data_IF_760103186881
#
_entry.id   IF_760103186881
#
_cell.length_a   1.000
_cell.length_b   1.000
_cell.length_c   1.000
_cell.angle_alpha   90.00
_cell.angle_beta   90.00
_cell.angle_gamma   90.00
#
_symmetry.space_group_name_H-M   'P 1'
#
loop_
_entity.id
_entity.type
_entity.pdbx_description
1 polymer ?
#
# COMPACT_ATOMS: atom_id res chain seq x y z
N UNK A 1 7.52 14.59 25.48
CA UNK A 1 6.97 15.49 25.38
C UNK A 1 6.75 16.57 23.91
N UNK A 2 8.06 16.72 23.50
CA UNK A 2 8.12 17.00 22.21
C UNK A 2 9.32 16.15 21.13
N UNK A 3 10.02 15.82 21.63
CA UNK A 3 11.16 14.72 20.99
C UNK A 3 10.03 13.39 20.82
N UNK A 4 9.41 12.91 21.56
CA UNK A 4 8.46 11.60 21.21
C UNK A 4 7.73 12.07 19.91
N UNK A 5 6.92 12.72 20.04
CA UNK A 5 6.29 13.20 19.17
C UNK A 5 6.39 13.49 17.94
N UNK A 6 7.73 14.03 17.67
CA UNK A 6 8.65 14.47 16.39
C UNK A 6 9.68 13.05 15.78
N UNK A 7 10.13 12.05 17.07
CA UNK A 7 10.08 10.67 16.46
C UNK A 7 8.74 9.73 16.21
N UNK A 8 7.89 9.95 16.83
CA UNK A 8 6.83 9.29 15.91
C UNK A 8 6.39 9.96 14.80
N UNK A 9 6.43 11.10 14.71
CA UNK A 9 5.61 11.82 13.33
C UNK A 9 6.59 10.73 12.36
N UNK A 10 8.32 10.99 12.62
CA UNK A 10 8.92 10.53 11.30
C UNK A 10 8.95 9.23 11.21
N UNK A 11 8.67 8.50 12.20
CA UNK A 11 8.76 6.63 11.95
C UNK A 11 7.17 6.39 11.20
N UNK A 12 6.61 6.93 11.28
CA UNK A 12 5.16 7.30 10.69
C UNK A 12 5.55 8.03 9.21
N UNK A 13 6.19 9.35 9.12
CA UNK A 13 6.65 9.50 7.03
C UNK A 13 7.36 8.63 7.01
N UNK A 14 8.32 8.07 7.08
CA UNK A 14 9.14 6.79 7.09
C UNK A 14 8.62 6.22 6.66
N UNK A 15 7.40 4.95 7.45
CA UNK A 15 7.06 4.14 7.21
C UNK A 15 6.04 4.43 6.07
N UNK A 16 5.15 5.25 5.89
CA UNK A 16 5.08 5.92 4.50
C UNK A 16 5.85 6.11 3.00
N UNK A 17 6.96 6.53 3.01
CA UNK A 17 7.56 6.50 2.53
C UNK A 17 7.94 5.02 1.71
N UNK A 18 8.17 4.43 2.19
CA UNK A 18 8.76 3.00 1.88
C UNK A 18 7.81 2.72 1.35
N UNK A 19 6.33 2.13 1.91
CA UNK A 19 5.85 1.99 1.37
C UNK A 19 5.08 2.58 0.28
N UNK A 20 4.97 3.87 0.32
CA UNK A 20 3.98 4.73 -1.18
C UNK A 20 5.18 4.50 -2.14
N UNK A 21 6.09 5.43 -1.37
CA UNK A 21 7.13 5.30 -2.28
C UNK A 21 7.62 3.95 -3.37
N UNK A 22 7.74 2.73 -2.51
CA UNK A 22 8.19 1.39 -3.25
C UNK A 22 7.26 0.92 -4.03
N UNK A 23 5.93 0.88 -3.77
CA UNK A 23 4.89 0.49 -4.42
C UNK A 23 4.29 1.54 -5.90
N UNK A 24 4.66 2.99 -6.04
CA UNK A 24 5.25 3.74 -7.04
C UNK A 24 6.14 3.29 -8.23
N UNK A 25 7.33 2.81 -7.56
CA UNK A 25 8.01 2.84 -8.18
C UNK A 25 7.51 1.22 -8.42
N UNK A 26 7.48 0.03 -8.32
CA UNK A 26 6.84 -1.00 -8.94
C UNK A 26 5.98 -0.43 -10.14
N UNK A 27 4.88 -0.20 -9.62
CA UNK A 27 3.64 -0.07 -10.70
C UNK A 27 4.14 0.80 -11.81
N UNK A 28 4.62 2.05 -11.77
CA UNK A 28 5.14 2.95 -12.46
C UNK A 28 6.46 3.11 -13.40
N UNK A 29 7.47 2.37 -12.42
CA UNK A 29 8.65 2.31 -13.16
C UNK A 29 8.97 0.49 -13.60
N UNK A 30 8.49 -0.11 -12.59
CA UNK A 30 9.03 -1.66 -12.58
C UNK A 30 8.24 -2.12 -13.86
N UNK A 31 7.30 -1.95 -13.55
CA UNK A 31 5.98 -2.80 -14.13
C UNK A 31 6.05 -2.58 -15.71
N UNK A 32 5.79 -1.13 -16.44
CA UNK A 32 6.46 -0.93 -17.79
C UNK A 32 7.38 -1.23 -18.28
N UNK A 33 8.27 -1.26 -17.96
CA UNK A 33 9.91 -1.81 -18.27
C UNK A 33 9.74 -3.16 -18.00
N UNK A 34 9.19 -4.23 -17.49
CA UNK A 34 9.22 -5.78 -17.28
C UNK A 34 8.46 -5.97 -18.36
N UNK A 35 7.49 -5.11 -19.28
CA UNK A 35 5.86 -5.20 -19.98
C UNK A 35 6.43 -5.04 -21.31
N UNK A 36 7.97 -4.14 -21.68
CA UNK A 36 8.38 -3.82 -22.90
C UNK A 36 9.79 -4.78 -22.93
N UNK A 37 9.83 -5.39 -21.85
CA UNK A 37 11.03 -6.98 -22.63
C UNK A 37 10.71 -7.99 -23.15
N UNK A 38 11.49 -8.23 -23.78
CA UNK A 38 11.24 -9.38 -25.15
C UNK A 38 11.53 -10.76 -24.59
N UNK A 39 10.67 -11.03 -23.04
CA UNK A 39 10.27 -12.29 -22.33
C UNK A 39 9.53 -13.24 -22.65
N UNK A 40 9.20 -14.27 -22.50
CA UNK A 40 8.33 -15.53 -21.86
C UNK A 40 7.22 -14.68 -21.01
N UNK A 41 6.08 -14.53 -21.00
CA UNK A 41 4.97 -14.09 -19.69
C UNK A 41 5.47 -14.52 -18.62
N UNK A 42 5.90 -16.01 -18.22
CA UNK A 42 5.78 -16.58 -17.18
C UNK A 42 6.94 -16.16 -16.89
N UNK A 43 8.21 -15.61 -17.34
CA UNK A 43 9.22 -15.18 -16.95
C UNK A 43 9.06 -13.37 -16.42
N UNK A 44 8.25 -13.13 -16.71
CA UNK A 44 7.98 -11.66 -16.38
C UNK A 44 7.15 -11.74 -15.19
N UNK A 45 5.80 -12.15 -15.41
CA UNK A 45 5.59 -13.06 -14.26
C UNK A 45 6.52 -13.06 -13.03
N UNK A 46 6.79 -13.96 -12.69
CA UNK A 46 7.93 -14.93 -12.08
C UNK A 46 9.11 -13.61 -11.40
N UNK A 47 9.69 -12.91 -12.15
CA UNK A 47 10.09 -11.92 -11.83
C UNK A 47 9.30 -10.93 -11.14
N UNK A 48 8.21 -10.02 -11.47
CA UNK A 48 7.43 -9.32 -10.57
C UNK A 48 7.37 -10.13 -9.20
N UNK A 49 6.77 -11.58 -9.44
CA UNK A 49 6.90 -11.99 -8.01
C UNK A 49 7.77 -12.10 -7.01
N UNK A 50 9.14 -12.19 -7.21
CA UNK A 50 10.32 -12.10 -6.96
C UNK A 50 10.24 -10.72 -6.50
N UNK A 51 10.36 -9.57 -7.51
CA UNK A 51 10.71 -8.21 -6.92
C UNK A 51 9.21 -8.17 -5.37
N UNK A 52 8.04 -8.12 -5.69
CA UNK A 52 7.31 -7.70 -4.98
C UNK A 52 7.43 -8.61 -3.41
N UNK A 53 7.76 -9.58 -3.29
CA UNK A 53 8.35 -10.66 -2.48
C UNK A 53 9.80 -9.85 -1.01
N UNK A 54 10.55 -8.99 -2.57
CA UNK A 54 12.05 -8.76 -1.57
C UNK A 54 11.43 -7.55 -0.99
N UNK A 55 10.36 -6.26 -1.97
CA UNK A 55 10.05 -5.31 -1.47
C UNK A 55 8.72 -5.83 -0.07
N UNK A 56 8.34 -6.74 0.28
CA UNK A 56 7.07 -7.38 1.11
C UNK A 56 7.90 -7.36 2.06
N UNK A 57 9.40 -7.52 2.10
CA UNK A 57 10.27 -8.04 3.01
C UNK A 57 10.06 -6.63 4.48
N UNK A 58 10.62 -5.72 3.69
CA UNK A 58 10.23 -4.09 4.04
C UNK A 58 8.96 -3.54 3.98
N UNK A 59 7.76 -3.71 3.14
CA UNK A 59 7.07 -2.71 2.88
C UNK A 59 5.75 -3.39 4.14
N UNK A 60 5.86 -4.64 4.78
CA UNK A 60 4.59 -5.35 5.58
C UNK A 60 5.44 -4.69 6.77
N UNK A 61 6.56 -4.74 7.57
CA UNK A 61 6.74 -4.09 8.27
C UNK A 61 6.50 -2.57 8.87
N UNK A 62 6.63 -2.05 7.24
CA UNK A 62 6.64 -0.36 7.50
C UNK A 62 4.68 -0.08 7.20
N UNK A 63 3.98 -1.19 6.37
CA UNK A 63 2.45 -1.09 6.68
C UNK A 63 2.22 -1.29 7.76
N UNK A 64 2.74 -2.30 9.20
CA UNK A 64 2.22 -2.03 10.25
C UNK A 64 2.79 -1.40 11.21
N UNK A 65 3.69 -0.69 11.08
CA UNK A 65 4.51 0.67 11.65
C UNK A 65 3.42 1.99 11.52
N UNK A 66 3.06 1.80 10.50
CA UNK A 66 2.10 2.88 9.71
C UNK A 66 0.94 3.20 10.44
N UNK A 67 0.17 2.03 10.30
CA UNK A 67 -1.01 1.18 10.87
C UNK A 67 -0.82 1.81 11.86
N UNK A 68 0.22 1.59 12.83
CA UNK A 68 -0.32 1.47 14.61
C UNK A 68 0.35 2.95 14.76
N UNK A 69 1.32 3.62 14.22
CA UNK A 69 1.59 5.28 14.64
C UNK A 69 0.26 5.70 13.80
N UNK A 70 -0.25 5.78 13.23
CA UNK A 70 -1.39 6.40 12.83
C UNK A 70 -2.76 5.94 13.71
N UNK A 71 -3.42 4.95 14.31
CA UNK A 71 -3.79 4.64 15.32
C UNK A 71 -3.61 5.38 16.49
N UNK A 72 -2.49 5.60 17.17
CA UNK A 72 -2.27 6.08 18.16
C UNK A 72 -2.25 7.94 17.81
N UNK A 73 -1.52 8.68 16.88
CA UNK A 73 -2.10 9.67 16.37
C UNK A 73 -3.84 10.04 16.53
N UNK A 74 -4.10 9.05 15.58
CA UNK A 74 -5.94 9.19 15.48
C UNK A 74 -6.69 8.92 16.83
N UNK A 75 -5.79 8.52 17.92
CA UNK A 75 -6.71 7.85 19.46
C UNK A 75 -6.44 9.73 20.08
N UNK A 76 -5.36 10.44 19.65
CA UNK A 76 -4.83 11.63 20.52
C UNK A 76 -5.83 12.77 20.13
N UNK A 77 -5.89 12.62 18.98
CA UNK A 77 -6.97 13.54 17.99
C UNK A 77 -8.52 12.80 18.68
N UNK A 78 -8.82 11.95 18.98
CA UNK A 78 -10.05 11.24 18.83
C UNK A 78 -10.59 11.46 20.63
N UNK A 79 -9.67 11.71 21.48
CA UNK A 79 -9.79 12.34 22.88
C UNK A 79 -10.51 13.66 23.46
N UNK A 80 -9.47 14.33 22.17
CA UNK A 80 -10.77 15.65 22.06
C UNK A 80 -12.12 15.82 21.44
N UNK A 81 -12.87 15.75 22.03
CA UNK A 81 -14.41 15.02 21.60
C UNK A 81 -15.26 16.13 20.80
N UNK A 82 -15.10 17.42 20.83
CA UNK A 82 -15.26 18.57 20.65
C UNK A 82 -14.69 18.71 18.44
N UNK A 83 -13.55 18.30 18.36
CA UNK A 83 -12.77 18.24 17.02
C UNK A 83 -13.45 17.37 16.07
N UNK A 84 -14.10 15.96 15.98
CA UNK A 84 -14.57 14.70 15.58
C UNK A 84 -15.20 15.61 14.90
N UNK A 85 -16.66 15.54 15.49
CA UNK A 85 -17.71 15.70 14.68
C UNK A 85 -18.76 16.93 14.09
N UNK A 86 -17.83 18.38 14.71
CA UNK A 86 -18.59 19.72 14.36
C UNK A 86 -17.56 20.31 13.21
N UNK A 87 -16.02 19.55 12.97
CA UNK A 87 -14.89 19.79 11.95
C UNK A 87 -14.78 19.08 10.74
N UNK A 88 -14.55 19.94 9.41
CA UNK A 88 -14.05 19.54 8.42
C UNK A 88 -12.87 18.58 8.84
N UNK A 89 -11.67 18.92 10.00
CA UNK A 89 -11.40 17.71 9.90
C UNK A 89 -11.32 15.99 10.17
N UNK A 90 -12.09 16.17 11.21
CA UNK A 90 -13.11 14.97 11.80
C UNK A 90 -13.54 14.06 10.55
N UNK A 91 -14.13 14.53 10.07
CA UNK A 91 -14.64 13.95 8.68
C UNK A 91 -13.59 13.47 7.24
N UNK A 92 -12.52 14.17 7.53
CA UNK A 92 -11.38 13.92 6.82
C UNK A 92 -10.06 12.60 7.31
N UNK A 93 -9.96 12.58 8.91
CA UNK A 93 -9.70 11.71 9.80
C UNK A 93 -10.28 9.84 9.17
N UNK A 94 -11.87 10.32 9.85
CA UNK A 94 -12.76 8.81 9.00
C UNK A 94 -12.51 8.90 7.90
N UNK A 95 -12.37 9.17 6.79
CA UNK A 95 -12.47 8.93 5.37
C UNK A 95 -11.13 8.54 5.39
N UNK A 96 -10.04 9.24 5.80
CA UNK A 96 -8.64 8.35 6.27
C UNK A 96 -8.78 6.83 6.37
N UNK A 97 -8.90 6.51 8.00
CA UNK A 97 -9.67 5.80 8.23
C UNK A 97 -9.96 4.67 7.50
N UNK A 98 -11.05 5.10 7.03
CA UNK A 98 -11.62 3.79 6.23
C UNK A 98 -10.58 3.21 4.80
N UNK A 99 -9.95 4.18 4.18
CA UNK A 99 -9.34 4.30 3.18
C UNK A 99 -8.28 2.90 4.17
N UNK A 100 -7.38 3.50 4.66
CA UNK A 100 -6.73 2.42 5.79
C UNK A 100 -7.27 1.15 5.43
N UNK A 101 -8.42 0.76 5.89
CA UNK A 101 -9.30 -0.32 5.89
C UNK A 101 -9.28 -0.94 4.91
N UNK A 102 -9.67 -0.19 3.47
CA UNK A 102 -9.85 -0.28 2.62
C UNK A 102 -8.39 -1.21 1.62
N UNK A 103 -7.52 -0.10 1.99
CA UNK A 103 -5.88 -0.62 1.01
C UNK A 103 -5.37 -2.26 1.85
N UNK A 104 -5.53 -2.72 3.82
CA UNK A 104 -4.81 -3.73 4.01
C UNK A 104 -5.96 -4.47 3.45
N UNK A 105 -7.42 -4.37 3.13
CA UNK A 105 -8.36 -5.42 2.38
C UNK A 105 -7.56 -5.73 1.47
N UNK A 106 -7.71 -5.23 0.12
CA UNK A 106 -7.61 -5.09 -1.20
C UNK A 106 -5.57 -5.44 -1.36
N UNK A 107 -4.53 -4.83 -0.23
CA UNK A 107 -3.45 -5.65 -0.08
C UNK A 107 -3.00 -7.05 0.04
N UNK A 108 -4.02 -7.83 1.76
CA UNK A 108 -4.66 -8.81 1.61
C UNK A 108 -4.51 -9.98 0.86
N UNK A 109 -5.54 -9.56 -0.29
CA UNK A 109 -5.99 -10.18 -0.99
C UNK A 109 -5.31 -10.50 -2.47
N UNK A 110 -4.29 -9.10 -2.86
CA UNK A 110 -3.30 -9.27 -3.75
C UNK A 110 -2.27 -10.06 -3.33
N UNK A 111 -1.85 -10.10 -2.39
CA UNK A 111 -0.64 -10.63 -1.67
C UNK A 111 -0.76 -12.69 -1.26
N UNK A 112 -2.27 -12.97 -1.09
CA UNK A 112 -3.24 -13.81 -1.49
C UNK A 112 -3.56 -14.37 -2.53
N UNK A 113 -3.44 -13.64 -3.55
CA UNK A 113 -3.24 -14.21 -5.34
C UNK A 113 -1.72 -14.50 -5.82
N UNK A 114 -0.98 -13.92 -4.98
CA UNK A 114 0.39 -14.56 -5.14
C UNK A 114 1.16 -15.53 -4.46
N UNK A 115 0.36 -16.68 -3.63
CA UNK A 115 0.57 -17.41 -3.16
C UNK A 115 1.36 -18.45 -3.49
N UNK A 116 2.85 -19.48 -3.23
CA UNK A 116 3.71 -20.39 -3.51
C UNK A 116 3.12 -21.20 -4.56
N UNK A 117 1.75 -21.73 -4.20
CA UNK A 117 1.00 -22.30 -5.15
C UNK A 117 0.47 -21.96 -6.69
N UNK A 118 0.61 -20.60 -6.63
CA UNK A 118 0.35 -19.75 -8.43
C UNK A 118 1.40 -20.13 -8.83
N UNK A 119 2.51 -19.55 -8.22
CA UNK A 119 3.69 -19.87 -8.75
C UNK A 119 4.15 -21.07 -9.06
N UNK A 120 4.08 -22.21 -8.34
CA UNK A 120 4.87 -23.41 -8.63
C UNK A 120 4.33 -23.94 -9.93
N UNK A 121 2.61 -23.36 -10.10
CA UNK A 121 2.03 -23.70 -11.03
C UNK A 121 2.95 -23.28 -12.39
N UNK A 122 2.59 -21.85 -12.57
CA UNK A 122 3.43 -20.99 -13.29
C UNK A 122 5.02 -21.85 -13.75
N UNK A 123 5.95 -22.05 -13.05
CA UNK A 123 7.00 -22.35 -12.81
C UNK A 123 6.98 -24.46 -13.93
N UNK A 124 5.83 -24.73 -12.97
CA UNK A 124 5.89 -25.94 -13.87
C UNK A 124 5.35 -25.65 -14.95
N UNK A 125 4.64 -24.67 -15.85
CA UNK A 125 4.09 -24.32 -17.12
C UNK A 125 2.51 -25.40 -17.24
N UNK A 126 2.01 -25.66 -15.72
CA UNK A 126 0.82 -26.96 -15.91
C UNK A 126 -0.31 -25.42 -16.12
N UNK A 127 -0.57 -23.88 -15.97
CA UNK A 127 -1.05 -23.24 -16.35
C UNK A 127 -1.56 -22.64 -17.34
N UNK A 128 -3.04 -22.80 -18.24
CA UNK A 128 -3.33 -22.81 -19.17
C UNK A 128 -3.47 -21.17 -19.61
N UNK A 129 -2.83 -20.86 -20.94
CA UNK A 129 -2.46 -19.42 -21.39
C UNK A 129 -3.76 -18.35 -21.22
N UNK A 130 -4.75 -18.35 -21.06
CA UNK A 130 -5.61 -17.64 -20.79
C UNK A 130 -6.22 -17.87 -19.53
N UNK A 131 -5.51 -18.84 -18.30
CA UNK A 131 -5.22 -18.29 -16.63
C UNK A 131 -4.22 -17.63 -16.74
N UNK A 132 -2.99 -17.85 -17.25
CA UNK A 132 -1.78 -16.82 -16.98
C UNK A 132 -2.62 -15.61 -17.23
N UNK A 133 -2.95 -15.22 -18.58
CA UNK A 133 -3.27 -13.79 -18.93
C UNK A 133 -3.98 -13.08 -18.00
N UNK A 134 -5.34 -13.86 -17.23
CA UNK A 134 -6.48 -13.35 -16.57
C UNK A 134 -6.08 -13.39 -15.30
N UNK A 135 -4.61 -14.09 -14.61
CA UNK A 135 -3.90 -13.82 -13.37
C UNK A 135 -3.54 -12.27 -13.46
N UNK A 136 -2.71 -12.28 -14.32
CA UNK A 136 -1.63 -11.39 -14.46
C UNK A 136 -2.64 -9.87 -14.52
N UNK A 137 -4.12 -9.91 -15.58
CA UNK A 137 -4.35 -8.60 -15.42
C UNK A 137 -5.13 -8.62 -14.10
N UNK A 138 -5.75 -9.51 -13.30
CA UNK A 138 -5.92 -9.29 -12.32
C UNK A 138 -4.69 -8.73 -10.98
N UNK A 139 -3.51 -9.02 -10.88
CA UNK A 139 -2.69 -8.92 -10.38
C UNK A 139 -2.23 -7.00 -10.58
N UNK A 140 -1.97 -7.02 -11.73
CA UNK A 140 -1.61 -5.75 -12.19
C UNK A 140 -2.67 -4.51 -11.54
N UNK A 141 -4.06 -4.70 -12.17
CA UNK A 141 -5.43 -3.95 -11.59
C UNK A 141 -5.53 -3.91 -10.13
N UNK A 142 -5.03 -4.98 -9.45
CA UNK A 142 -5.41 -4.90 -7.68
C UNK A 142 -3.74 -3.96 -7.44
N UNK A 143 -2.40 -4.28 -7.57
CA UNK A 143 -1.48 -3.40 -7.90
C UNK A 143 -1.60 -1.60 -7.63
N UNK A 144 -2.40 -1.68 -9.16
CA UNK A 144 -2.45 -0.46 -9.49
C UNK A 144 -3.40 0.50 -8.65
N UNK A 145 -4.40 -0.36 -8.16
CA UNK A 145 -5.65 0.30 -7.19
C UNK A 145 -4.88 0.51 -5.95
N UNK A 146 -4.25 -0.77 -5.27
CA UNK A 146 -3.19 -0.45 -3.81
C UNK A 146 -2.71 1.09 -4.35
N UNK A 147 -1.60 1.20 -5.21
CA UNK A 147 -0.84 2.09 -5.47
C UNK A 147 -2.14 3.74 -5.59
N UNK A 148 -2.68 3.73 -6.23
CA UNK A 148 -3.61 4.66 -6.18
C UNK A 148 -4.14 5.53 -5.00
N UNK A 149 -5.12 4.13 -4.00
CA UNK A 149 -5.59 4.58 -2.57
C UNK A 149 -4.27 4.84 -1.76
N UNK A 150 -3.29 4.23 -1.76
CA UNK A 150 -2.02 4.56 -1.05
C UNK A 150 -1.71 6.30 -1.01
N UNK A 151 -1.58 6.89 -2.73
CA UNK A 151 -1.19 8.08 -2.97
C UNK A 151 -2.32 9.12 -2.43
N UNK A 152 -3.63 8.56 -2.58
CA UNK A 152 -5.26 9.10 -1.86
C UNK A 152 -4.59 9.67 -0.63
N UNK A 153 -4.64 8.31 0.39
CA UNK A 153 -4.23 8.44 1.76
C UNK A 153 -3.25 9.67 1.93
N UNK A 154 -1.96 9.20 1.49
CA UNK A 154 -0.90 10.24 1.93
C UNK A 154 -1.37 11.49 1.79
N UNK A 155 -2.12 12.26 0.59
CA UNK A 155 -2.58 13.45 -0.03
C UNK A 155 -3.64 14.01 1.38
N UNK A 156 -4.52 13.27 1.60
CA UNK A 156 -5.71 13.14 2.94
C UNK A 156 -4.74 13.29 3.80
N UNK A 157 -3.83 12.66 4.53
CA UNK A 157 -2.47 12.92 5.62
C UNK A 157 -2.06 14.40 5.33
N UNK A 158 -1.75 14.83 3.95
CA UNK A 158 -1.29 16.62 4.04
C UNK A 158 -2.07 17.62 4.36
N UNK A 159 -3.70 16.87 3.89
CA UNK A 159 -4.70 18.03 4.56
C UNK A 159 -4.96 17.52 5.59
N UNK A 160 -4.50 16.82 6.38
CA UNK A 160 -5.34 16.71 7.57
C UNK A 160 -4.01 17.62 8.17
N UNK A 161 -2.58 17.27 8.36
CA UNK A 161 -1.66 18.50 8.62
C UNK A 161 -1.55 19.85 8.30
N UNK A 162 -2.24 20.23 6.75
CA UNK A 162 -2.60 21.78 6.62
C UNK A 162 -3.60 22.50 7.28
N UNK A 163 -4.94 21.61 7.73
CA UNK A 163 -5.76 21.59 8.10
C UNK A 163 -6.29 22.13 10.28
N UNK A 164 -5.22 21.33 10.63
CA UNK A 164 -4.67 21.35 11.75
C UNK A 164 -3.69 22.24 12.69
N UNK A 165 -3.59 23.63 11.32
CA UNK A 165 -2.79 24.63 11.95
C UNK A 165 -3.66 25.44 11.68
N UNK A 166 -4.61 25.55 10.75
CA UNK A 166 -5.68 26.61 10.94
C UNK A 166 -6.29 26.51 12.18
#
# INVERSE_FOLDING_TARGET
MALEQALLTWIHITSAAIWVGGSLFIGVVFAPILKKMSMPVEERIQLMVQVGRRFNKLALPALFILIATGMYQAHLVLQKSDILYETSYGHVLIVKIILVAALVILYAVHVRIIRKDVEDKIIAKEMPQEELQKLRKKIIILGEVTVVLSVIILFLASVLNAGGQL
#
